data_IF_336172094207
#
_entry.id   IF_336172094207
#
_cell.length_a   1.000
_cell.length_b   1.000
_cell.length_c   1.000
_cell.angle_alpha   90.00
_cell.angle_beta   90.00
_cell.angle_gamma   90.00
#
_symmetry.space_group_name_H-M   'P 1'
#
loop_
_entity.id
_entity.type
_entity.pdbx_description
1 polymer ?
#
# COMPACT_ATOMS: atom_id res chain seq x y z
N UNK A 1 17.07 -11.18 68.03
CA UNK A 1 15.58 -11.37 67.82
C UNK A 1 14.90 -11.23 66.74
N UNK A 2 14.49 -12.07 66.38
CA UNK A 2 12.98 -11.42 65.08
C UNK A 2 13.34 -10.13 63.86
N UNK A 3 13.99 -10.66 62.77
CA UNK A 3 13.56 -10.36 61.52
C UNK A 3 12.41 -10.79 61.35
N UNK A 4 11.14 -10.21 60.62
CA UNK A 4 9.88 -10.19 59.94
C UNK A 4 10.65 -10.42 58.26
N UNK A 5 10.87 -11.92 57.91
CA UNK A 5 10.90 -11.91 56.24
C UNK A 5 9.03 -11.55 55.37
N UNK A 6 8.85 -10.22 54.13
CA UNK A 6 8.14 -10.38 53.41
C UNK A 6 8.94 -11.12 52.19
N UNK A 7 7.91 -12.45 51.77
CA UNK A 7 7.73 -13.37 50.94
C UNK A 7 6.83 -12.72 49.75
N UNK A 8 7.44 -12.16 49.48
CA UNK A 8 6.64 -11.77 47.30
C UNK A 8 7.37 -12.98 46.18
N UNK A 9 6.49 -13.82 46.25
CA UNK A 9 6.18 -14.95 44.96
C UNK A 9 6.20 -14.10 43.94
N UNK A 10 7.18 -14.18 43.24
CA UNK A 10 6.98 -14.15 41.20
C UNK A 10 5.91 -15.09 40.99
N UNK A 11 5.31 -15.15 40.45
CA UNK A 11 4.17 -15.48 39.09
C UNK A 11 4.54 -15.15 37.66
N UNK A 12 5.16 -15.70 36.68
CA UNK A 12 5.51 -15.58 35.06
C UNK A 12 3.82 -15.28 34.66
N UNK A 13 3.81 -14.05 33.20
CA UNK A 13 2.31 -13.94 33.17
C UNK A 13 2.73 -14.87 31.29
N UNK A 14 2.55 -16.20 31.53
CA UNK A 14 2.72 -16.45 29.85
C UNK A 14 1.30 -17.03 29.76
N UNK A 15 0.70 -16.28 28.68
CA UNK A 15 -0.83 -17.30 27.99
C UNK A 15 -0.47 -16.57 26.89
N UNK A 16 -0.14 -17.52 25.65
CA UNK A 16 -0.70 -18.55 24.81
C UNK A 16 -1.76 -17.73 23.85
N UNK A 17 -1.65 -16.93 23.09
CA UNK A 17 -3.66 -16.98 22.18
C UNK A 17 -3.02 -18.14 20.93
N UNK A 18 -3.88 -19.19 21.42
CA UNK A 18 -4.50 -20.10 20.27
C UNK A 18 -5.72 -21.56 21.02
N UNK A 19 -6.52 -20.87 20.21
CA UNK A 19 -7.63 -21.95 20.28
C UNK A 19 -8.56 -22.18 21.43
N UNK A 20 -9.93 -21.66 20.72
CA UNK A 20 -10.98 -22.26 21.37
C UNK A 20 -12.35 -21.74 19.96
N UNK A 21 -12.55 -23.24 19.60
CA UNK A 21 -13.44 -22.42 18.92
C UNK A 21 -14.88 -23.10 19.54
N UNK A 22 -15.80 -22.86 18.59
CA UNK A 22 -17.04 -23.33 18.62
C UNK A 22 -18.07 -23.80 19.79
N UNK A 23 -18.80 -22.71 20.86
CA UNK A 23 -20.27 -22.61 21.18
C UNK A 23 -21.16 -21.63 21.52
N UNK A 24 -20.94 -20.91 21.23
CA UNK A 24 -21.92 -19.59 21.10
C UNK A 24 -22.58 -18.88 20.38
N UNK A 25 -23.33 -19.46 19.10
CA UNK A 25 -23.80 -19.12 18.07
C UNK A 25 -25.09 -19.61 17.94
N UNK A 26 -25.36 -20.80 19.14
CA UNK A 26 -27.05 -21.23 18.39
C UNK A 26 -28.34 -20.50 19.44
N UNK A 27 -27.91 -19.72 20.46
CA UNK A 27 -28.55 -19.21 21.25
C UNK A 27 -29.68 -17.82 21.02
N UNK A 28 -28.34 -17.41 20.54
CA UNK A 28 -28.91 -16.04 20.26
C UNK A 28 -29.17 -15.26 18.47
N UNK A 29 -29.49 -16.79 17.77
CA UNK A 29 -30.17 -16.72 16.39
C UNK A 29 -31.52 -17.46 16.52
N UNK A 30 -32.07 -17.48 17.76
CA UNK A 30 -33.37 -18.33 17.63
C UNK A 30 -34.23 -17.31 18.41
N UNK A 31 -33.50 -16.13 19.47
CA UNK A 31 -34.56 -14.87 19.70
C UNK A 31 -34.77 -13.93 18.35
N UNK A 32 -33.76 -13.96 17.30
CA UNK A 32 -34.54 -12.47 16.27
C UNK A 32 -35.76 -12.87 14.59
N UNK A 33 -35.57 -14.70 15.45
CA UNK A 33 -36.75 -15.06 14.14
C UNK A 33 -37.78 -14.96 14.66
N UNK A 34 -38.32 -15.00 16.13
CA UNK A 34 -39.46 -14.53 16.80
C UNK A 34 -40.23 -13.13 17.03
N UNK A 35 -38.92 -12.26 16.20
CA UNK A 35 -39.55 -10.72 16.66
C UNK A 35 -40.00 -10.71 14.66
N UNK A 36 -39.80 -11.51 13.77
CA UNK A 36 -39.70 -10.61 12.62
C UNK A 36 -41.04 -11.17 12.17
N UNK A 37 -41.91 -11.78 12.94
CA UNK A 37 -42.81 -12.86 12.27
C UNK A 37 -44.50 -11.85 12.84
N UNK A 38 -44.23 -10.83 13.15
CA UNK A 38 -45.24 -9.82 14.13
C UNK A 38 -45.93 -8.81 13.28
N UNK A 39 -45.32 -8.37 12.14
CA UNK A 39 -45.54 -6.93 11.27
C UNK A 39 -45.62 -7.03 10.17
N UNK A 40 -46.02 -8.41 9.55
CA UNK A 40 -46.57 -8.06 8.10
C UNK A 40 -48.29 -8.39 8.18
N UNK A 41 -49.13 -7.29 8.56
CA UNK A 41 -50.63 -7.02 8.32
C UNK A 41 -50.78 -6.65 6.96
N UNK A 42 -50.81 -7.42 5.76
CA UNK A 42 -51.63 -7.12 4.52
C UNK A 42 -52.70 -5.72 4.41
N UNK A 43 -52.70 -4.50 3.89
CA UNK A 43 -53.57 -3.99 4.01
C UNK A 43 -53.58 -2.29 3.70
N UNK A 44 -53.06 -1.43 2.18
CA UNK A 44 -53.14 -0.64 2.14
C UNK A 44 -52.09 0.47 2.08
N UNK A 45 -51.55 0.44 1.01
CA UNK A 45 -50.42 1.60 0.65
C UNK A 45 -49.34 1.66 -0.31
N UNK A 46 -50.02 1.03 -1.35
CA UNK A 46 -50.01 0.47 -2.72
C UNK A 46 -50.05 2.17 -3.74
N UNK A 47 -49.41 2.84 -3.43
CA UNK A 47 -48.94 4.19 -4.82
C UNK A 47 -48.17 5.28 -3.47
N UNK A 48 -46.67 5.64 -3.52
CA UNK A 48 -45.74 6.32 -3.57
C UNK A 48 -44.49 6.09 -3.31
N UNK A 49 -43.84 4.91 -3.62
CA UNK A 49 -42.57 4.53 -2.85
C UNK A 49 -41.59 4.13 -4.88
N UNK A 50 -42.46 3.92 -5.88
CA UNK A 50 -41.43 3.66 -6.68
C UNK A 50 -41.02 5.01 -7.59
N UNK A 51 -40.96 6.22 -6.84
CA UNK A 51 -40.11 6.84 -7.40
C UNK A 51 -39.43 7.56 -6.73
N UNK A 52 -38.84 7.46 -5.38
CA UNK A 52 -37.34 7.64 -4.12
C UNK A 52 -36.23 6.75 -5.25
N UNK A 53 -36.52 5.41 -5.73
CA UNK A 53 -35.08 4.70 -5.96
C UNK A 53 -34.19 5.22 -7.24
N UNK A 54 -35.28 5.66 -8.18
CA UNK A 54 -34.85 5.94 -9.76
C UNK A 54 -33.96 7.46 -9.34
N UNK A 55 -34.28 8.13 -8.68
CA UNK A 55 -34.28 9.65 -8.74
C UNK A 55 -32.63 10.11 -8.00
N UNK A 56 -32.19 9.30 -6.95
CA UNK A 56 -31.06 9.45 -6.48
C UNK A 56 -29.73 8.78 -7.12
N UNK A 57 -30.11 8.46 -8.25
CA UNK A 57 -29.24 7.41 -9.44
C UNK A 57 -28.62 8.33 -10.13
N UNK A 58 -28.90 9.68 -10.52
CA UNK A 58 -28.64 10.41 -11.55
C UNK A 58 -27.68 12.17 -11.04
N UNK A 59 -27.75 12.27 -10.01
CA UNK A 59 -26.49 13.18 -9.09
C UNK A 59 -25.30 13.15 -9.77
N UNK A 60 -25.14 13.88 -10.97
CA UNK A 60 -23.95 14.32 -11.74
C UNK A 60 -22.66 13.12 -11.19
N UNK A 61 -22.34 12.59 -12.55
CA UNK A 61 -20.88 12.34 -12.91
C UNK A 61 -20.10 13.59 -13.78
N UNK A 62 -20.05 14.57 -11.86
CA UNK A 62 -18.94 15.37 -12.42
C UNK A 62 -17.85 14.51 -13.31
N UNK A 63 -17.93 14.58 -14.67
CA UNK A 63 -16.67 13.88 -15.81
C UNK A 63 -15.96 14.94 -15.62
N UNK A 64 -15.44 15.16 -14.91
CA UNK A 64 -13.85 15.77 -14.49
C UNK A 64 -12.82 15.28 -15.49
N UNK A 65 -12.65 16.33 -16.14
CA UNK A 65 -11.61 15.89 -17.71
C UNK A 65 -10.38 16.55 -17.91
N UNK A 66 -9.58 16.41 -17.24
CA UNK A 66 -7.93 17.36 -16.95
C UNK A 66 -6.75 16.06 -18.48
N UNK A 67 -6.71 17.61 -18.29
CA UNK A 67 -5.17 16.74 -19.23
C UNK A 67 -4.11 17.93 -18.73
N UNK A 68 -3.03 16.59 -18.87
CA UNK A 68 -1.66 17.28 -17.82
C UNK A 68 -0.61 16.90 -18.80
N UNK A 69 0.53 17.60 -19.15
CA UNK A 69 1.55 17.44 -19.86
C UNK A 69 2.73 17.62 -18.97
N UNK A 70 3.04 15.81 -18.35
CA UNK A 70 4.36 15.89 -17.70
C UNK A 70 5.41 15.28 -18.30
N UNK A 71 6.35 15.87 -17.61
CA UNK A 71 8.04 15.93 -17.93
C UNK A 71 8.81 15.47 -16.56
N UNK A 72 8.59 14.64 -15.94
CA UNK A 72 9.55 14.34 -14.76
C UNK A 72 11.06 13.85 -15.02
N UNK A 73 10.96 13.25 -16.63
CA UNK A 73 12.39 13.14 -17.08
C UNK A 73 12.76 13.89 -18.25
N UNK A 74 14.03 14.19 -18.39
CA UNK A 74 14.40 15.01 -19.56
C UNK A 74 13.90 14.70 -21.30
N UNK A 75 13.80 13.02 -21.39
CA UNK A 75 13.56 12.11 -22.13
C UNK A 75 12.01 11.68 -22.52
N UNK A 76 11.74 11.60 -21.55
CA UNK A 76 9.91 11.42 -22.26
C UNK A 76 8.51 12.62 -21.69
N UNK A 77 7.96 12.52 -22.40
CA UNK A 77 6.73 13.52 -22.18
C UNK A 77 5.21 12.57 -22.40
N UNK A 78 4.46 12.54 -21.37
CA UNK A 78 3.60 12.07 -21.27
C UNK A 78 2.47 13.06 -21.46
N UNK A 79 1.14 13.68 -22.23
CA UNK A 79 -0.17 13.80 -22.24
C UNK A 79 -1.08 13.09 -21.28
N UNK A 80 -1.57 13.23 -20.05
CA UNK A 80 -1.98 12.11 -19.12
C UNK A 80 -3.67 13.07 -19.07
N UNK A 81 -4.27 11.82 -19.41
CA UNK A 81 -5.91 12.33 -18.89
C UNK A 81 -6.54 11.30 -18.02
N UNK A 82 -7.17 12.02 -16.74
CA UNK A 82 -7.92 11.60 -15.63
C UNK A 82 -9.18 11.44 -15.82
N UNK A 83 -9.85 10.89 -15.72
CA UNK A 83 -11.11 10.87 -15.74
C UNK A 83 -11.80 10.11 -14.62
N UNK A 84 -12.97 10.16 -14.00
CA UNK A 84 -13.57 9.76 -13.04
C UNK A 84 -14.55 8.15 -13.81
N UNK A 85 -14.70 6.94 -13.25
CA UNK A 85 -15.33 6.09 -14.04
C UNK A 85 -16.36 5.55 -12.57
N UNK A 86 -17.77 4.44 -13.19
CA UNK A 86 -18.32 3.85 -11.89
C UNK A 86 -17.79 2.41 -11.97
N UNK A 87 -18.29 1.95 -10.82
CA UNK A 87 -17.83 0.56 -10.24
C UNK A 87 -18.37 -0.18 -11.71
N UNK A 88 -19.34 -0.52 -11.87
CA UNK A 88 -19.92 -1.15 -12.75
C UNK A 88 -18.83 -1.80 -14.18
N UNK A 89 -18.65 -0.28 -14.64
CA UNK A 89 -17.56 -0.50 -15.63
C UNK A 89 -16.23 -0.83 -15.29
N UNK A 90 -15.57 0.05 -14.26
CA UNK A 90 -14.33 -0.69 -13.85
C UNK A 90 -14.38 -1.99 -13.49
N UNK A 91 -14.98 -2.68 -12.58
CA UNK A 91 -15.02 -4.32 -12.50
C UNK A 91 -15.51 -4.92 -13.44
N UNK A 92 -16.07 -4.51 -14.80
CA UNK A 92 -16.55 -5.56 -15.82
C UNK A 92 -15.04 -5.20 -16.77
N UNK A 93 -14.20 -4.14 -16.88
CA UNK A 93 -13.18 -4.33 -17.15
C UNK A 93 -12.11 -4.95 -16.82
N UNK A 94 -12.75 -4.91 -15.10
CA UNK A 94 -11.53 -5.68 -13.94
C UNK A 94 -11.55 -7.48 -14.29
N UNK A 95 -12.39 -7.76 -14.87
CA UNK A 95 -12.45 -9.12 -15.34
C UNK A 95 -11.99 -10.08 -16.24
N UNK A 96 -11.73 -9.12 -17.44
CA UNK A 96 -10.92 -9.47 -18.23
C UNK A 96 -9.59 -9.26 -18.32
N UNK A 97 -8.91 -9.09 -16.95
CA UNK A 97 -7.44 -8.78 -16.87
C UNK A 97 -7.04 -9.86 -15.85
N UNK A 98 -5.49 -10.42 -16.62
CA UNK A 98 -5.13 -11.49 -15.59
C UNK A 98 -4.64 -11.06 -14.21
N UNK A 99 -4.95 -12.15 -13.33
CA UNK A 99 -4.15 -11.54 -11.96
C UNK A 99 -2.80 -11.07 -12.15
N UNK A 100 -2.05 -10.42 -11.94
CA UNK A 100 -1.01 -9.74 -11.84
C UNK A 100 0.44 -10.94 -11.04
N UNK A 101 1.23 -11.19 -11.82
CA UNK A 101 2.43 -12.11 -10.68
C UNK A 101 2.70 -11.49 -9.86
N UNK A 102 3.12 -11.91 -9.02
CA UNK A 102 3.06 -11.72 -7.32
C UNK A 102 4.87 -11.44 -7.55
N UNK A 103 5.38 -10.67 -7.67
CA UNK A 103 6.81 -10.44 -6.92
C UNK A 103 7.34 -11.08 -5.79
N UNK A 104 8.82 -12.38 -6.27
CA UNK A 104 9.32 -12.77 -5.23
C UNK A 104 9.95 -12.04 -3.89
N UNK A 105 9.83 -12.12 -2.74
CA UNK A 105 10.41 -11.34 -2.21
C UNK A 105 10.93 -12.83 -1.24
N UNK A 106 12.22 -12.15 0.29
CA UNK A 106 13.12 -12.96 0.87
C UNK A 106 12.86 -12.00 1.70
N UNK A 107 11.33 -13.02 3.37
CA UNK A 107 11.83 -11.97 4.21
C UNK A 107 12.31 -12.44 5.96
N UNK A 108 12.82 -13.92 5.17
CA UNK A 108 14.02 -14.29 6.10
C UNK A 108 15.23 -13.32 6.11
N UNK A 109 15.41 -12.59 7.24
CA UNK A 109 16.40 -12.37 7.72
C UNK A 109 18.07 -13.01 7.52
N UNK A 110 17.85 -13.87 7.89
CA UNK A 110 19.01 -14.73 7.81
C UNK A 110 19.31 -15.34 6.43
N UNK A 111 18.51 -15.66 5.12
CA UNK A 111 18.61 -15.82 3.94
C UNK A 111 18.93 -14.78 3.14
N UNK A 112 18.58 -13.48 3.80
CA UNK A 112 18.44 -12.31 2.83
C UNK A 112 19.35 -11.37 2.91
N UNK A 113 20.38 -12.11 4.38
CA UNK A 113 21.42 -11.60 4.40
C UNK A 113 22.71 -12.07 3.66
N UNK A 114 22.64 -13.70 3.27
CA UNK A 114 23.68 -14.21 2.68
C UNK A 114 23.28 -13.84 1.05
N UNK A 115 22.54 -13.43 0.57
CA UNK A 115 22.06 -12.76 -0.86
C UNK A 115 22.99 -11.25 -0.62
N UNK A 116 22.61 -11.05 0.56
CA UNK A 116 22.92 -9.22 0.41
C UNK A 116 24.70 -8.94 1.13
N UNK A 117 25.49 -10.32 1.03
CA UNK A 117 26.62 -10.43 1.60
C UNK A 117 27.78 -9.13 0.41
N UNK A 118 27.91 -8.30 0.96
CA UNK A 118 28.98 -7.73 0.61
C UNK A 118 28.48 -6.48 -0.30
N UNK A 119 27.06 -6.24 0.32
CA UNK A 119 26.02 -5.22 -0.64
C UNK A 119 25.84 -3.97 0.60
N UNK A 120 24.83 -5.03 1.67
CA UNK A 120 24.37 -4.25 2.87
C UNK A 120 25.30 -4.66 3.90
N UNK A 121 25.70 -3.79 5.11
CA UNK A 121 26.31 -3.67 5.64
C UNK A 121 25.44 -3.65 7.03
N UNK A 122 25.09 -4.82 7.87
CA UNK A 122 23.54 -4.51 9.09
C UNK A 122 24.24 -4.10 10.09
N UNK A 123 23.51 -3.93 11.15
CA UNK A 123 24.03 -4.11 12.33
C UNK A 123 24.24 -2.42 13.02
N UNK A 124 23.60 -2.14 13.62
CA UNK A 124 23.79 -0.53 14.59
C UNK A 124 24.06 -0.64 16.01
N UNK A 125 24.44 0.23 16.81
CA UNK A 125 24.56 0.05 18.26
C UNK A 125 23.77 0.99 18.90
N UNK A 126 22.75 1.56 19.34
CA UNK A 126 22.21 2.95 19.89
C UNK A 126 22.75 2.47 21.60
N UNK A 127 22.84 3.70 22.19
CA UNK A 127 22.68 4.00 23.11
C UNK A 127 22.34 4.88 24.18
N UNK A 128 21.30 4.32 25.02
CA UNK A 128 19.95 5.55 25.46
C UNK A 128 20.51 6.09 26.64
N UNK A 129 19.57 7.16 27.19
CA UNK A 129 20.05 7.90 28.45
C UNK A 129 20.80 7.40 29.79
N UNK A 130 20.17 6.40 30.05
CA UNK A 130 21.04 5.72 31.29
C UNK A 130 22.20 4.73 30.98
N UNK A 131 23.06 4.79 29.88
CA UNK A 131 24.19 3.94 29.41
C UNK A 131 23.90 3.21 28.82
N UNK A 132 22.83 1.87 28.59
CA UNK A 132 22.46 1.39 28.52
C UNK A 132 22.69 1.05 26.76
N UNK A 133 23.28 0.17 25.83
CA UNK A 133 23.61 -0.03 24.91
C UNK A 133 23.01 -0.99 24.08
N UNK A 134 21.96 -1.14 23.17
CA UNK A 134 20.95 -1.90 22.20
C UNK A 134 21.92 -2.41 20.94
N UNK A 135 22.05 -3.57 20.61
CA UNK A 135 22.88 -3.59 19.28
C UNK A 135 21.67 -4.44 18.84
N UNK A 136 21.00 -3.54 17.27
CA UNK A 136 19.94 -3.83 16.23
C UNK A 136 20.79 -4.49 14.72
N UNK A 137 20.59 -6.05 14.89
CA UNK A 137 21.46 -6.63 13.61
C UNK A 137 20.47 -6.59 12.67
N UNK A 138 19.34 -6.66 11.98
CA UNK A 138 18.75 -6.04 11.38
C UNK A 138 18.41 -4.56 10.43
N UNK A 139 18.92 -3.78 11.28
CA UNK A 139 19.27 -2.40 10.48
C UNK A 139 20.24 -2.24 9.77
N UNK A 140 19.81 -2.05 8.44
CA UNK A 140 20.90 -1.50 7.13
C UNK A 140 21.60 -0.38 7.36
N UNK A 141 22.73 -0.53 7.75
CA UNK A 141 23.87 1.11 8.02
C UNK A 141 24.34 1.47 6.62
N UNK A 142 25.20 0.41 6.09
CA UNK A 142 25.91 1.19 4.93
C UNK A 142 25.16 0.53 3.81
N UNK A 143 24.84 0.50 2.30
CA UNK A 143 24.85 0.09 1.78
C UNK A 143 25.98 0.61 0.41
N UNK A 144 26.74 -0.71 -0.41
CA UNK A 144 27.23 -0.40 -1.64
C UNK A 144 26.71 -0.94 -2.87
N UNK A 145 25.52 0.14 -2.98
CA UNK A 145 24.81 -0.33 -4.45
C UNK A 145 25.90 -0.82 -5.74
N UNK A 146 25.67 -1.38 -6.58
CA UNK A 146 26.24 -2.27 -7.83
C UNK A 146 26.72 -1.33 -8.58
N UNK A 147 26.31 -0.20 -8.87
CA UNK A 147 27.19 0.72 -9.54
C UNK A 147 28.29 1.80 -8.75
N UNK A 148 28.69 1.35 -7.19
CA UNK A 148 29.43 1.57 -6.63
C UNK A 148 29.43 3.02 -5.74
N UNK A 149 28.05 3.03 -6.18
CA UNK A 149 27.63 4.24 -4.51
C UNK A 149 27.54 3.69 -3.87
N UNK A 150 28.02 4.68 -2.23
CA UNK A 150 27.81 4.16 -0.99
C UNK A 150 26.77 5.10 -0.69
N UNK A 151 25.73 4.54 0.33
CA UNK A 151 24.65 5.15 0.87
C UNK A 151 24.56 4.71 2.47
N UNK A 152 24.52 5.36 3.17
CA UNK A 152 24.44 5.51 4.58
C UNK A 152 22.80 5.65 5.32
N UNK A 153 22.09 4.63 6.34
CA UNK A 153 20.77 4.79 6.10
C UNK A 153 20.84 5.46 7.08
N UNK A 154 19.83 6.92 6.97
CA UNK A 154 19.94 8.03 8.32
C UNK A 154 18.92 7.69 8.57
N UNK A 155 18.02 6.67 8.61
CA UNK A 155 16.73 6.38 9.61
C UNK A 155 17.61 5.27 10.16
N UNK A 156 17.33 5.63 11.76
CA UNK A 156 18.17 4.45 12.75
C UNK A 156 17.35 3.44 13.12
N UNK A 157 15.35 3.46 13.10
CA UNK A 157 14.62 3.14 13.05
C UNK A 157 14.01 1.57 11.62
N UNK A 158 15.24 1.98 10.80
CA UNK A 158 14.99 1.71 9.48
C UNK A 158 15.17 -0.12 9.92
N UNK A 159 14.37 -1.14 10.11
CA UNK A 159 14.59 -2.80 10.37
C UNK A 159 14.04 -3.27 8.73
N UNK A 160 15.24 -3.83 8.54
CA UNK A 160 14.57 -4.82 7.74
C UNK A 160 13.44 -5.46 7.82
N UNK A 161 12.86 -5.35 6.24
CA UNK A 161 11.66 -6.27 5.82
C UNK A 161 11.74 -7.40 5.30
N UNK A 162 12.23 -6.81 3.82
CA UNK A 162 12.30 -7.95 2.65
C UNK A 162 13.11 -7.40 1.78
N UNK A 163 13.81 -8.74 1.30
CA UNK A 163 14.52 -7.83 -0.57
C UNK A 163 14.00 -9.09 -1.49
N UNK A 164 13.63 -7.77 -2.35
CA UNK A 164 13.51 -8.36 -3.75
C UNK A 164 14.00 -8.91 -4.59
N UNK A 165 14.59 -10.24 -4.80
CA UNK A 165 15.65 -10.24 -5.98
C UNK A 165 15.59 -10.25 -7.29
N UNK A 166 14.62 -9.78 -7.97
CA UNK A 166 13.84 -9.64 -9.29
C UNK A 166 14.84 -8.36 -9.68
N UNK A 167 14.08 -7.44 -8.46
CA UNK A 167 13.63 -5.82 -8.92
C UNK A 167 15.40 -5.65 -8.03
N UNK A 168 15.93 -6.32 -7.52
CA UNK A 168 17.40 -5.80 -6.72
C UNK A 168 17.31 -4.82 -5.79
N UNK A 169 15.99 -4.92 -4.60
CA UNK A 169 15.46 -3.39 -3.91
C UNK A 169 15.16 -4.39 -2.43
N UNK A 170 16.22 -3.54 -1.72
CA UNK A 170 15.94 -3.78 -0.06
C UNK A 170 15.12 -2.75 0.15
N UNK A 171 13.97 -3.63 0.96
CA UNK A 171 13.05 -2.90 2.01
C UNK A 171 13.27 -3.18 3.18
N UNK A 172 13.12 -1.65 4.11
CA UNK A 172 13.11 -2.05 5.60
C UNK A 172 11.61 -1.26 6.19
N UNK A 173 11.33 -1.17 6.92
CA UNK A 173 10.29 -0.11 8.06
C UNK A 173 10.85 0.69 8.86
N UNK A 174 10.76 2.11 8.52
CA UNK A 174 10.95 2.94 9.90
C UNK A 174 9.78 2.97 11.08
N UNK A 175 10.07 4.13 11.20
CA UNK A 175 9.32 4.70 12.52
C UNK A 175 8.05 4.83 11.84
N UNK A 176 6.75 4.92 12.44
CA UNK A 176 5.36 5.36 12.38
C UNK A 176 4.66 3.81 10.66
N UNK A 177 5.69 3.05 11.06
CA UNK A 177 5.43 2.17 9.78
C UNK A 177 6.04 2.61 8.49
N UNK A 178 6.79 3.55 8.25
CA UNK A 178 7.35 4.22 7.16
C UNK A 178 7.89 3.03 6.25
N UNK A 179 7.84 3.34 4.57
CA UNK A 179 8.45 2.41 3.69
C UNK A 179 9.78 3.09 3.71
N UNK A 180 11.14 1.80 3.82
CA UNK A 180 12.19 2.66 3.66
C UNK A 180 13.14 1.79 2.48
N UNK A 181 13.32 2.22 1.32
CA UNK A 181 13.71 1.04 0.48
C UNK A 181 14.64 1.74 -0.28
N UNK A 182 15.79 1.23 -0.95
CA UNK A 182 17.35 1.04 -1.62
C UNK A 182 17.34 0.31 -2.53
N UNK A 183 17.10 0.92 -3.94
CA UNK A 183 17.28 -0.17 -5.12
C UNK A 183 18.98 0.31 -5.65
N UNK A 184 19.41 -1.41 -5.01
CA UNK A 184 20.54 -1.79 -4.77
C UNK A 184 21.29 -1.52 -5.90
N UNK A 185 21.14 -1.53 -6.91
CA UNK A 185 21.41 -1.28 -8.66
C UNK A 185 22.24 -0.05 -8.97
N UNK A 186 21.24 1.32 -8.44
CA UNK A 186 21.94 2.43 -8.74
C UNK A 186 22.15 3.14 -7.49
N UNK A 187 21.92 2.70 -6.45
CA UNK A 187 21.43 3.31 -5.26
C UNK A 187 20.72 4.99 -5.12
N UNK A 188 19.11 4.31 -5.61
CA UNK A 188 17.92 5.61 -5.54
C UNK A 188 17.49 5.12 -3.82
N UNK A 189 16.90 5.76 -3.58
CA UNK A 189 16.14 5.65 -1.90
C UNK A 189 14.86 5.99 -2.10
N UNK A 190 13.77 5.71 -1.55
CA UNK A 190 12.60 5.34 -1.15
C UNK A 190 11.28 6.32 -2.14
N UNK A 191 11.91 7.72 -2.34
CA UNK A 191 10.96 8.66 -3.07
C UNK A 191 11.36 8.20 -4.43
N UNK A 192 12.30 7.62 -4.93
CA UNK A 192 12.02 7.02 -6.59
C UNK A 192 12.30 5.58 -6.27
N UNK A 193 12.08 5.07 -5.76
CA UNK A 193 12.41 3.62 -5.97
C UNK A 193 11.05 2.63 -5.57
N UNK A 194 9.98 3.51 -4.22
CA UNK A 194 9.06 2.49 -3.99
C UNK A 194 9.32 1.62 -2.92
N UNK A 195 8.19 1.10 -2.82
CA UNK A 195 7.87 -0.09 -2.45
C UNK A 195 7.84 -1.56 -3.28
N UNK A 196 8.12 -2.27 -3.42
CA UNK A 196 7.38 -3.36 -4.09
C UNK A 196 6.12 -4.26 -4.48
N UNK A 197 5.71 -4.67 -3.21
CA UNK A 197 4.47 -4.42 -2.58
C UNK A 197 3.22 -3.94 -3.12
N UNK A 198 3.88 -2.79 -3.85
CA UNK A 198 2.86 -1.77 -4.54
C UNK A 198 2.81 -2.01 -6.11
N UNK A 199 3.86 -2.62 -6.69
CA UNK A 199 3.84 -2.82 -7.73
C UNK A 199 3.18 -3.62 -9.21
N UNK A 200 2.33 -2.84 -10.10
CA UNK A 200 1.12 -3.02 -10.82
C UNK A 200 1.65 -2.85 -12.05
N UNK A 201 2.37 -3.82 -12.94
CA UNK A 201 2.79 -3.60 -14.34
C UNK A 201 1.72 -3.32 -15.42
N UNK A 202 2.16 -2.64 -15.97
CA UNK A 202 1.53 -3.24 -17.58
C UNK A 202 1.79 -4.07 -18.28
N UNK A 203 0.82 -4.72 -18.95
CA UNK A 203 1.03 -5.97 -19.95
C UNK A 203 2.35 -6.05 -20.51
N UNK A 204 3.00 -5.27 -21.39
CA UNK A 204 4.41 -5.15 -21.93
C UNK A 204 5.40 -5.15 -20.88
N UNK A 205 5.62 -4.81 -18.95
CA UNK A 205 6.12 -4.27 -18.48
C UNK A 205 7.03 -3.39 -18.44
N UNK A 206 6.61 -2.22 -19.76
CA UNK A 206 7.43 -1.30 -19.63
C UNK A 206 6.81 0.12 -18.98
N UNK A 207 5.42 0.03 -18.10
CA UNK A 207 5.39 0.89 -17.23
C UNK A 207 4.46 0.45 -16.18
N UNK A 208 5.06 0.83 -14.72
CA UNK A 208 4.33 0.26 -13.40
C UNK A 208 4.09 1.64 -12.41
N UNK A 209 2.87 0.97 -11.67
CA UNK A 209 2.25 1.66 -10.96
C UNK A 209 3.05 1.48 -9.26
N UNK A 210 3.24 1.77 -8.76
CA UNK A 210 4.13 1.88 -7.38
C UNK A 210 3.97 3.10 -6.41
N UNK A 211 4.57 3.10 -5.00
CA UNK A 211 4.25 3.69 -4.22
C UNK A 211 4.98 3.67 -2.90
N UNK A 212 5.07 4.36 -2.16
CA UNK A 212 5.64 4.39 -0.55
C UNK A 212 4.92 4.59 0.51
N UNK A 213 4.67 4.04 1.90
CA UNK A 213 3.68 4.78 2.72
C UNK A 213 4.91 5.31 3.53
N UNK A 214 4.43 6.73 3.55
CA UNK A 214 5.35 7.66 4.09
C UNK A 214 4.92 8.22 5.64
N UNK A 215 4.33 7.24 6.22
CA UNK A 215 3.91 7.18 8.06
C UNK A 215 2.34 7.87 7.66
N UNK A 216 2.02 7.86 8.84
CA UNK A 216 0.30 8.63 9.29
C UNK A 216 -0.45 8.97 8.33
N UNK A 217 -1.00 7.77 7.59
CA UNK A 217 -2.11 7.34 6.85
C UNK A 217 -1.74 7.82 5.38
N UNK A 218 -1.13 8.27 5.08
CA UNK A 218 -0.77 8.71 3.36
C UNK A 218 0.29 7.95 2.99
N UNK A 219 0.02 7.59 1.59
CA UNK A 219 1.30 6.94 0.55
C UNK A 219 1.41 8.02 -0.73
N UNK A 220 2.19 7.76 -0.70
CA UNK A 220 3.25 8.97 -2.19
C UNK A 220 2.80 7.76 -3.39
N UNK A 221 2.55 8.37 -4.11
CA UNK A 221 1.69 7.46 -5.47
C UNK A 221 2.23 7.72 -6.69
N UNK A 222 3.11 7.04 -7.58
CA UNK A 222 3.62 7.21 -8.82
C UNK A 222 3.73 6.34 -10.02
N UNK A 223 3.49 6.88 -10.75
CA UNK A 223 3.48 5.87 -12.34
C UNK A 223 5.49 5.69 -12.60
N UNK A 224 5.37 4.54 -12.89
CA UNK A 224 7.47 4.54 -13.62
C UNK A 224 7.53 4.45 -14.93
N UNK A 225 8.35 4.55 -15.45
CA UNK A 225 8.47 3.81 -16.68
C UNK A 225 9.57 3.20 -16.83
N UNK A 226 10.13 2.15 -17.28
CA UNK A 226 11.13 1.54 -17.91
C UNK A 226 12.03 2.42 -18.38
N UNK A 227 13.58 2.68 -18.18
CA UNK A 227 14.03 3.65 -18.75
C UNK A 227 15.46 2.84 -19.52
N UNK A 228 16.11 2.39 -20.15
CA UNK A 228 17.19 1.06 -20.08
C UNK A 228 16.88 0.15 -19.25
N UNK A 229 17.86 -0.08 -18.02
CA UNK A 229 17.80 -0.53 -17.10
C UNK A 229 17.00 -0.50 -15.83
N UNK A 230 16.36 0.44 -15.56
CA UNK A 230 15.98 1.56 -14.55
C UNK A 230 14.75 1.83 -15.06
N UNK A 231 13.79 2.16 -13.46
CA UNK A 231 12.81 2.20 -13.71
C UNK A 231 12.45 3.76 -13.53
N UNK A 232 11.91 4.98 -13.63
CA UNK A 232 12.00 6.32 -13.54
C UNK A 232 10.50 6.70 -13.34
N UNK A 233 10.43 7.62 -12.33
CA UNK A 233 9.27 8.37 -11.99
C UNK A 233 8.68 8.86 -13.48
N UNK A 234 7.84 8.96 -13.90
CA UNK A 234 7.20 10.17 -14.72
C UNK A 234 6.03 11.05 -14.75
N UNK A 235 5.04 10.15 -13.58
CA UNK A 235 3.66 10.40 -13.01
C UNK A 235 3.95 10.68 -11.60
N UNK A 236 4.27 11.64 -10.90
CA UNK A 236 3.71 11.64 -9.32
C UNK A 236 2.03 11.74 -9.62
N UNK A 237 1.42 10.72 -9.44
CA UNK A 237 -0.21 10.19 -9.54
C UNK A 237 -0.75 11.09 -8.14
N UNK A 238 -0.45 11.09 -7.20
CA UNK A 238 -0.92 12.29 -5.93
C UNK A 238 -1.41 13.44 -6.02
N UNK A 239 -0.16 13.97 -6.57
CA UNK A 239 -0.51 14.99 -7.37
C UNK A 239 -1.13 15.32 -8.38
N UNK A 240 -1.37 14.53 -9.04
CA UNK A 240 -2.20 14.95 -10.87
C UNK A 240 -3.18 15.03 -10.26
N UNK A 241 -3.68 14.06 -8.89
CA UNK A 241 -5.00 13.23 -8.50
C UNK A 241 -5.46 14.77 -7.93
N UNK A 242 -4.68 15.21 -6.97
CA UNK A 242 -5.08 16.26 -6.34
C UNK A 242 -4.83 17.88 -7.08
N UNK A 243 -4.80 17.82 -8.26
CA UNK A 243 -4.94 19.18 -8.89
C UNK A 243 -6.38 19.11 -9.78
N UNK A 244 -6.30 17.63 -10.10
CA UNK A 244 -7.60 17.48 -10.53
C UNK A 244 -8.73 17.18 -10.16
N UNK A 245 -8.79 16.83 -8.66
CA UNK A 245 -9.94 16.45 -7.92
C UNK A 245 -10.37 17.23 -6.53
N UNK A 246 -9.28 18.01 -6.29
CA UNK A 246 -8.75 19.00 -5.15
C UNK A 246 -8.87 18.27 -4.11
N UNK A 247 -8.57 16.85 -4.24
CA UNK A 247 -8.53 15.90 -2.80
C UNK A 247 -7.64 15.28 -3.14
N UNK A 248 -7.27 14.37 -1.68
CA UNK A 248 -5.96 13.99 -1.78
C UNK A 248 -6.36 12.39 -1.93
N UNK A 249 -5.29 11.61 -2.75
CA UNK A 249 -5.15 9.98 -3.07
C UNK A 249 -4.13 9.63 -2.12
N UNK A 250 -4.92 9.58 -0.69
CA UNK A 250 -3.68 8.52 0.35
C UNK A 250 -3.52 7.23 0.53
N UNK A 251 -4.60 6.39 -0.56
CA UNK A 251 -5.33 4.92 -0.17
C UNK A 251 -5.55 4.86 -1.62
N UNK A 252 -4.71 4.15 -2.69
CA UNK A 252 -5.60 3.09 -3.63
C UNK A 252 -5.41 1.52 -3.17
N UNK A 253 -6.95 0.98 -3.62
CA UNK A 253 -7.21 -0.53 -3.19
C UNK A 253 -7.52 -1.32 -4.46
N UNK A 254 -8.12 -1.69 -5.17
CA UNK A 254 -8.03 -2.51 -6.19
C UNK A 254 -7.25 -1.76 -7.43
N UNK A 255 -6.46 -1.65 -8.10
CA UNK A 255 -5.76 -0.88 -9.05
C UNK A 255 -5.07 -1.75 -10.20
N UNK A 256 -4.90 -2.09 -11.67
CA UNK A 256 -4.47 -2.63 -13.05
C UNK A 256 -4.41 -1.98 -14.06
N UNK A 257 -3.82 -2.46 -14.70
CA UNK A 257 -3.45 -1.68 -16.09
C UNK A 257 -4.29 -2.48 -17.30
N UNK A 258 -5.64 -1.81 -18.30
CA UNK A 258 -6.16 -2.07 -19.19
C UNK A 258 -5.08 -2.66 -20.32
N UNK A 259 -4.64 -1.78 -20.31
CA UNK A 259 -3.37 -1.99 -21.46
C UNK A 259 -2.00 -1.21 -20.98
N UNK A 260 -0.96 -0.79 -21.80
CA UNK A 260 -0.07 0.17 -21.50
C UNK A 260 0.11 1.51 -21.65
N UNK A 261 -1.45 2.03 -21.37
CA UNK A 261 -2.00 3.16 -21.91
C UNK A 261 -2.70 3.44 -20.77
N UNK A 262 -3.22 2.89 -20.29
CA UNK A 262 -4.59 2.99 -19.64
C UNK A 262 -4.89 2.07 -17.83
N UNK A 263 -4.32 3.11 -17.28
CA UNK A 263 -4.25 2.51 -15.58
C UNK A 263 -5.74 2.44 -15.06
N UNK A 264 -6.29 1.61 -14.48
CA UNK A 264 -7.39 1.98 -13.50
C UNK A 264 -7.45 1.71 -12.15
N UNK A 265 -7.42 2.83 -10.71
CA UNK A 265 -7.57 2.62 -9.96
C UNK A 265 -8.98 3.05 -8.94
N UNK A 266 -8.76 2.31 -7.97
CA UNK A 266 -10.11 2.71 -6.83
C UNK A 266 -9.33 3.57 -5.79
N UNK A 267 -9.60 4.81 -5.02
CA UNK A 267 -9.66 5.76 -4.56
C UNK A 267 -10.50 4.93 -3.16
N UNK A 268 -9.47 4.35 -1.76
CA UNK A 268 -10.21 4.43 -0.25
C UNK A 268 -9.71 5.78 -0.07
N UNK A 269 -10.90 5.51 0.94
CA UNK A 269 -11.10 6.90 1.64
C UNK A 269 -12.33 6.20 2.97
N UNK A 270 -11.05 6.77 4.29
CA UNK A 270 -11.94 6.22 5.28
C UNK A 270 -13.23 6.72 5.54
N UNK A 271 -14.41 6.06 6.00
CA UNK A 271 -15.82 6.17 6.09
C UNK A 271 -16.32 7.13 5.23
N UNK A 272 -15.69 6.78 4.00
CA UNK A 272 -16.67 6.98 2.28
C UNK A 272 -16.77 6.46 1.16
N UNK A 273 -17.28 6.64 0.35
CA UNK A 273 -17.77 5.38 -0.91
C UNK A 273 -16.31 5.43 -1.25
N UNK A 274 -16.34 4.44 -1.82
CA UNK A 274 -15.35 4.20 -3.01
C UNK A 274 -15.32 4.91 -4.21
N UNK A 275 -14.17 5.35 -4.80
CA UNK A 275 -14.62 6.54 -6.01
C UNK A 275 -13.31 5.13 -6.93
N UNK A 276 -13.32 5.43 -8.32
CA UNK A 276 -13.32 4.82 -9.43
C UNK A 276 -12.47 5.82 -10.40
N UNK A 277 -11.42 5.33 -10.87
CA UNK A 277 -10.89 6.18 -11.37
C UNK A 277 -10.04 5.81 -13.03
N UNK A 278 -10.19 6.12 -13.90
CA UNK A 278 -8.95 6.05 -15.13
C UNK A 278 -8.20 6.85 -15.31
N UNK A 279 -7.07 6.88 -15.49
CA UNK A 279 -5.45 7.49 -16.01
C UNK A 279 -4.96 6.79 -17.34
N UNK A 280 -5.17 8.04 -18.46
CA UNK A 280 -4.53 7.42 -19.38
C UNK A 280 -3.28 8.26 -20.06
N UNK A 281 -2.62 7.94 -20.20
CA UNK A 281 -0.88 8.23 -20.68
C UNK A 281 -0.90 7.67 -21.78
N UNK A 282 -0.32 8.95 -22.86
CA UNK A 282 0.16 9.18 -24.03
C UNK A 282 1.19 9.88 -24.42
N UNK A 283 2.21 9.17 -24.61
CA UNK A 283 3.52 9.24 -24.69
C UNK A 283 3.80 10.44 -26.07
N UNK A 284 4.22 11.27 -26.13
CA UNK A 284 4.50 12.32 -26.88
C UNK A 284 5.49 13.05 -27.65
#
# INVERSE_FOLDING_TARGET
MTKKRFFLLFLPFFVSCGYFSEKKNSEQQEAVKDTLQNVFSEGDLEESIENQDEIENQKEIEIFKNEFEVSETENVRYKIHLEKTDSITFFKIKQGIPIPEKIEKITDFADAKKYLKGIVEFGITETFGDGESVFYPEVPKIIHARNRKKIENKDPDAFFVAYFPSEDILVCEGGHATDVSFDLKDGRETEQTGNPDYFVYSPDKTLRFNGWFGGQECSTLFIQKKLAESFEMIVSLDVIFEEATKQWLCNIGTSFWANNEIFYFQRVNMGHKNQYFKLTLKEI
#
